data_IF_528149638967
#
_entry.id   IF_528149638967
#
_cell.length_a   1.000
_cell.length_b   1.000
_cell.length_c   1.000
_cell.angle_alpha   90.00
_cell.angle_beta   90.00
_cell.angle_gamma   90.00
#
_symmetry.space_group_name_H-M   'P 1'
#
loop_
_entity.id
_entity.type
_entity.pdbx_description
1 polymer ?
#
# COMPACT_ATOMS: atom_id res chain seq x y z
N UNK A 1 26.24 -3.04 -23.37
CA UNK A 1 25.16 -1.85 -23.01
C UNK A 1 24.75 -1.79 -21.44
N UNK A 2 25.51 -1.99 -20.48
CA UNK A 2 25.38 -1.98 -19.34
C UNK A 2 25.63 -0.75 -18.35
N UNK A 3 26.68 0.08 -18.98
CA UNK A 3 27.00 0.83 -18.14
C UNK A 3 26.25 2.30 -18.29
N UNK A 4 25.06 2.38 -19.28
CA UNK A 4 24.35 3.54 -19.16
C UNK A 4 23.14 3.28 -18.04
N UNK A 5 23.11 2.58 -18.22
CA UNK A 5 21.55 2.16 -16.96
C UNK A 5 22.15 2.05 -15.40
N UNK A 6 23.54 1.96 -15.24
CA UNK A 6 24.12 2.10 -14.10
C UNK A 6 24.71 3.20 -13.26
N UNK A 7 24.67 4.40 -14.19
CA UNK A 7 24.97 5.89 -14.22
C UNK A 7 24.05 6.32 -13.60
N UNK A 8 22.82 5.67 -14.16
CA UNK A 8 21.28 6.60 -14.06
C UNK A 8 21.23 6.34 -12.78
N UNK A 9 20.92 5.02 -12.17
CA UNK A 9 21.12 4.62 -11.30
C UNK A 9 21.87 5.58 -9.77
N UNK A 10 23.16 5.09 -10.15
CA UNK A 10 24.19 6.32 -9.19
C UNK A 10 23.61 7.39 -9.04
N UNK A 11 23.27 8.37 -10.30
CA UNK A 11 22.56 10.02 -10.56
C UNK A 11 21.31 10.03 -9.47
N UNK A 12 20.24 8.89 -9.67
CA UNK A 12 19.00 8.57 -8.76
C UNK A 12 19.71 8.70 -7.39
N UNK A 13 20.57 7.58 -7.06
CA UNK A 13 20.32 7.19 -5.32
C UNK A 13 21.64 8.61 -4.74
N UNK A 14 22.25 9.55 -5.54
CA UNK A 14 23.09 10.30 -4.98
C UNK A 14 21.88 12.13 -5.37
N UNK A 15 20.70 11.47 -6.42
CA UNK A 15 19.32 12.48 -5.70
C UNK A 15 18.44 12.23 -4.43
N UNK A 16 18.62 10.77 -4.48
CA UNK A 16 17.70 10.79 -3.26
C UNK A 16 18.40 10.90 -1.76
N UNK A 17 19.51 10.86 -1.44
CA UNK A 17 20.51 10.95 -0.46
C UNK A 17 20.21 12.46 -0.37
N UNK A 18 20.66 13.50 -1.29
CA UNK A 18 20.20 14.91 -0.96
C UNK A 18 19.13 15.21 -0.29
N UNK A 19 17.77 14.46 -0.33
CA UNK A 19 16.78 14.45 -0.38
C UNK A 19 16.64 14.49 0.98
N UNK A 20 17.61 13.30 1.69
CA UNK A 20 17.52 12.82 3.22
C UNK A 20 18.25 13.39 3.71
N UNK A 21 19.63 14.15 3.28
CA UNK A 21 20.44 14.66 4.44
C UNK A 21 19.86 16.39 4.67
N UNK A 22 18.99 16.86 3.91
CA UNK A 22 18.42 17.64 3.80
C UNK A 22 17.65 17.89 5.25
N UNK A 23 16.63 16.67 5.46
CA UNK A 23 16.27 16.30 6.54
C UNK A 23 16.31 16.76 7.50
N UNK A 24 16.49 17.79 8.70
CA UNK A 24 16.73 17.94 9.97
C UNK A 24 17.24 16.55 10.58
N UNK A 25 18.35 16.72 10.96
CA UNK A 25 19.03 15.62 12.17
C UNK A 25 18.15 14.98 12.57
N UNK A 26 17.20 15.44 14.09
CA UNK A 26 16.77 14.54 14.57
C UNK A 26 15.09 14.04 13.98
N UNK A 27 15.00 14.28 12.71
CA UNK A 27 13.80 13.61 11.64
C UNK A 27 14.53 13.02 10.96
N UNK A 28 15.57 12.87 10.45
CA UNK A 28 16.33 12.22 9.21
C UNK A 28 15.69 10.87 9.31
N UNK A 29 16.46 9.96 11.03
CA UNK A 29 16.02 8.44 10.65
C UNK A 29 15.05 7.81 10.20
N UNK A 30 14.18 8.41 10.30
CA UNK A 30 12.38 7.92 9.88
C UNK A 30 12.62 8.19 8.30
N UNK A 31 13.08 9.16 8.32
CA UNK A 31 12.84 9.49 6.78
C UNK A 31 13.92 8.52 5.78
N UNK A 32 14.80 8.05 6.06
CA UNK A 32 15.94 7.13 5.58
C UNK A 32 15.23 5.79 5.40
N UNK A 33 14.66 5.52 6.74
CA UNK A 33 13.64 4.29 6.68
C UNK A 33 12.58 4.14 5.92
N UNK A 34 11.98 5.06 5.35
CA UNK A 34 11.15 5.16 4.65
C UNK A 34 11.84 5.08 3.19
N UNK A 35 12.89 5.99 3.08
CA UNK A 35 13.76 5.83 2.01
C UNK A 35 13.79 4.17 1.27
N UNK A 36 14.30 3.35 2.33
CA UNK A 36 14.43 2.13 2.26
C UNK A 36 13.28 1.38 2.32
N UNK A 37 11.98 1.87 2.96
CA UNK A 37 11.05 0.80 2.32
C UNK A 37 10.39 1.44 1.25
N UNK A 38 10.81 2.40 0.41
CA UNK A 38 10.04 2.64 -0.88
C UNK A 38 11.26 1.82 -2.00
N UNK A 39 12.61 1.69 -1.98
CA UNK A 39 12.98 0.63 -2.63
C UNK A 39 12.93 -0.72 -2.50
N UNK A 40 13.04 -1.25 -1.34
CA UNK A 40 12.12 -2.93 -0.97
C UNK A 40 10.78 -3.03 -1.61
N UNK A 41 10.06 -1.87 -1.85
CA UNK A 41 8.62 -1.70 -2.40
C UNK A 41 8.82 -2.11 -3.74
N UNK A 42 9.66 -1.22 -4.18
CA UNK A 42 10.25 -1.05 -5.85
C UNK A 42 10.88 -2.30 -6.35
N UNK A 43 11.34 -3.06 -5.42
CA UNK A 43 12.22 -4.24 -5.84
C UNK A 43 11.28 -5.52 -6.04
N UNK A 44 9.76 -5.19 -4.72
CA UNK A 44 8.77 -6.33 -4.51
C UNK A 44 8.12 -6.47 -6.14
N UNK A 45 7.92 -5.23 -6.84
CA UNK A 45 6.52 -5.04 -7.92
C UNK A 45 7.64 -5.51 -8.96
N UNK A 46 8.85 -5.43 -9.34
CA UNK A 46 9.51 -5.71 -10.31
C UNK A 46 9.47 -6.97 -9.81
N UNK A 47 9.88 -7.89 -8.75
CA UNK A 47 9.58 -9.43 -8.70
C UNK A 47 8.16 -9.91 -9.54
N UNK A 48 7.40 -9.00 -8.69
CA UNK A 48 5.68 -9.18 -9.10
C UNK A 48 5.33 -9.28 -10.61
N UNK A 49 6.32 -8.71 -11.45
CA UNK A 49 5.83 -8.12 -12.66
C UNK A 49 4.72 -7.25 -12.72
N UNK A 50 4.94 -6.25 -11.66
CA UNK A 50 4.02 -5.42 -11.81
C UNK A 50 4.98 -4.24 -11.83
N UNK A 51 3.66 -3.20 -11.83
CA UNK A 51 4.55 -1.59 -12.62
C UNK A 51 5.28 -0.83 -10.92
N UNK A 52 6.96 -1.49 -11.12
CA UNK A 52 7.50 -0.63 -10.26
C UNK A 52 7.26 0.95 -10.20
N UNK A 53 7.78 1.80 -9.10
CA UNK A 53 8.05 3.06 -8.83
C UNK A 53 9.09 3.51 -9.21
N UNK A 54 8.92 4.87 -10.15
CA UNK A 54 9.98 5.68 -10.77
C UNK A 54 10.98 6.17 -10.14
N UNK A 55 11.96 6.54 -10.11
CA UNK A 55 13.60 7.43 -9.18
C UNK A 55 12.78 8.54 -8.87
N UNK A 56 11.98 9.16 -10.17
CA UNK A 56 11.05 10.99 -9.82
C UNK A 56 10.14 10.55 -8.98
N UNK A 57 9.40 9.34 -8.77
CA UNK A 57 8.28 9.38 -7.54
C UNK A 57 8.87 8.95 -6.45
N UNK A 58 9.71 8.22 -6.27
CA UNK A 58 10.42 8.04 -5.13
C UNK A 58 11.14 9.24 -4.73
N UNK A 59 11.87 9.87 -4.98
CA UNK A 59 12.50 11.58 -5.27
C UNK A 59 10.96 12.69 -4.45
N UNK A 60 10.00 12.78 -5.08
CA UNK A 60 8.99 13.26 -4.78
C UNK A 60 8.43 12.74 -3.47
N UNK A 61 8.33 12.00 -3.23
CA UNK A 61 7.84 11.43 -1.94
C UNK A 61 8.97 11.60 -0.80
N UNK A 62 9.85 11.71 -0.86
CA UNK A 62 11.15 12.11 0.06
C UNK A 62 11.05 13.85 -0.16
N UNK A 63 10.88 14.27 -1.07
CA UNK A 63 10.65 15.89 -1.04
C UNK A 63 9.61 16.39 -0.33
N UNK A 64 8.87 15.67 0.07
CA UNK A 64 7.27 15.86 0.68
C UNK A 64 7.42 15.48 2.18
N UNK A 65 8.59 14.55 2.15
CA UNK A 65 8.69 14.30 3.73
C UNK A 65 10.03 14.91 4.39
N UNK A 66 11.08 15.69 3.76
CA UNK A 66 11.75 16.87 3.88
C UNK A 66 10.91 18.16 4.14
N UNK A 67 10.06 18.58 3.33
CA UNK A 67 9.44 19.63 3.05
C UNK A 67 8.44 19.85 4.43
N UNK A 68 7.32 18.52 4.90
CA UNK A 68 7.07 18.56 6.45
C UNK A 68 7.54 18.45 7.39
N UNK A 69 9.03 17.92 7.93
CA UNK A 69 10.22 17.79 8.31
C UNK A 69 10.61 18.91 8.87
N UNK A 70 10.75 19.88 7.96
CA UNK A 70 11.38 21.56 8.12
C UNK A 70 10.06 22.09 8.67
N UNK A 71 8.82 22.19 7.95
CA UNK A 71 7.78 22.72 8.58
C UNK A 71 7.66 22.14 10.51
N UNK A 72 7.97 21.25 10.72
CA UNK A 72 7.66 20.96 12.23
C UNK A 72 8.64 21.35 13.28
N UNK A 73 9.98 21.09 12.57
CA UNK A 73 11.00 22.34 13.17
C UNK A 73 10.84 23.18 13.23
N UNK A 74 10.52 24.09 12.13
CA UNK A 74 10.51 25.74 11.98
C UNK A 74 9.27 26.22 12.48
N UNK A 75 7.93 25.54 12.06
CA UNK A 75 6.79 26.01 12.94
C UNK A 75 6.08 25.81 13.37
N UNK A 76 6.41 24.26 13.83
CA UNK A 76 5.21 23.88 15.51
C UNK A 76 6.60 23.46 16.39
N UNK A 77 8.00 23.73 15.87
CA UNK A 77 8.57 23.67 17.21
C UNK A 77 8.90 21.66 17.55
N UNK A 78 8.62 21.14 16.55
CA UNK A 78 8.06 19.46 16.79
C UNK A 78 9.36 19.20 16.37
N UNK A 79 10.47 18.38 17.21
CA UNK A 79 11.90 17.58 17.10
C UNK A 79 11.75 16.09 17.11
N UNK A 80 10.56 15.76 16.79
CA UNK A 80 10.53 14.28 16.73
C UNK A 80 9.12 13.69 16.43
N UNK A 81 8.73 12.93 15.47
CA UNK A 81 7.87 12.28 14.70
C UNK A 81 6.28 11.63 15.21
N UNK A 82 6.99 11.50 16.89
CA UNK A 82 6.11 10.87 17.75
C UNK A 82 5.37 11.97 18.25
N UNK A 83 5.93 13.56 18.16
CA UNK A 83 4.82 14.28 19.27
C UNK A 83 3.96 15.18 18.08
N UNK A 84 4.21 14.49 16.65
CA UNK A 84 3.06 15.18 15.81
C UNK A 84 1.88 14.39 15.91
N UNK A 85 0.73 15.59 15.96
CA UNK A 85 -0.84 15.27 15.37
C UNK A 85 -1.13 15.90 14.03
N UNK A 86 -3.00 15.24 14.27
CA UNK A 86 -3.32 15.73 13.08
C UNK A 86 -3.47 16.89 12.60
N UNK A 87 -3.42 17.99 13.43
CA UNK A 87 -3.20 19.68 13.25
C UNK A 87 -2.01 19.99 13.25
N UNK A 88 -1.31 19.43 13.08
CA UNK A 88 0.09 19.90 12.04
C UNK A 88 -0.02 19.48 10.80
N UNK A 89 -0.23 18.17 10.57
CA UNK A 89 -0.49 17.71 9.11
C UNK A 89 -1.61 18.66 8.54
N UNK A 90 -2.64 18.85 8.76
CA UNK A 90 -3.21 19.55 8.52
C UNK A 90 -3.24 21.14 8.20
N UNK A 91 -2.33 21.60 9.01
CA UNK A 91 -1.48 23.03 9.09
C UNK A 91 -0.28 23.01 7.78
N UNK A 92 -0.01 22.00 7.81
CA UNK A 92 1.48 21.68 6.94
C UNK A 92 0.55 21.80 5.57
N UNK A 93 -1.00 21.26 5.03
CA UNK A 93 -1.71 21.13 4.42
C UNK A 93 -2.38 22.05 3.58
N UNK A 94 -2.85 22.98 4.67
CA UNK A 94 -2.82 24.31 4.43
C UNK A 94 -2.53 25.22 3.18
N UNK A 95 -1.16 25.09 3.72
CA UNK A 95 -0.21 26.03 2.78
C UNK A 95 -0.37 25.60 1.13
N UNK A 96 -0.87 24.56 0.99
CA UNK A 96 -0.69 24.06 -0.61
C UNK A 96 -1.65 22.89 -0.87
N UNK A 97 -2.84 23.55 -0.96
CA UNK A 97 -4.22 23.03 -1.53
C UNK A 97 -3.92 21.76 -3.09
N UNK A 98 -3.10 22.56 -3.86
CA UNK A 98 -3.40 21.98 -4.79
C UNK A 98 -2.55 20.54 -4.73
N UNK A 99 -1.76 20.28 -3.72
CA UNK A 99 -0.97 19.34 -3.70
C UNK A 99 -1.25 18.69 -2.33
N UNK A 100 -1.96 18.98 -1.78
CA UNK A 100 -2.88 18.12 -0.52
C UNK A 100 -3.25 16.52 -1.03
N UNK A 101 -3.58 15.68 -1.89
CA UNK A 101 -4.30 14.56 -2.16
C UNK A 101 -2.41 13.92 -2.28
N UNK A 102 -1.74 14.62 -2.96
CA UNK A 102 -0.51 14.32 -3.42
C UNK A 102 0.40 13.31 -1.69
N UNK A 103 0.15 14.53 -0.98
CA UNK A 103 1.07 14.99 0.42
C UNK A 103 0.73 13.43 1.14
N UNK A 104 -0.81 13.46 0.86
CA UNK A 104 -1.69 13.08 1.68
C UNK A 104 -0.95 11.14 1.59
N UNK A 105 -1.34 10.78 0.09
CA UNK A 105 -0.77 9.63 0.18
C UNK A 105 0.50 8.89 0.11
N UNK A 106 1.40 10.30 0.40
CA UNK A 106 2.82 9.88 1.00
C UNK A 106 2.81 9.49 2.45
N UNK A 107 2.07 10.54 2.75
CA UNK A 107 2.02 10.49 4.34
C UNK A 107 1.02 8.99 5.13
N UNK A 108 0.21 8.29 4.68
CA UNK A 108 -0.38 6.86 4.48
C UNK A 108 0.87 6.18 4.48
N UNK A 109 1.71 6.43 3.47
CA UNK A 109 2.77 5.24 3.03
C UNK A 109 3.93 5.19 4.78
N UNK A 110 4.24 6.56 5.18
CA UNK A 110 4.97 6.70 6.59
C UNK A 110 4.37 6.22 7.56
N UNK A 111 4.67 4.99 7.90
CA UNK A 111 4.65 3.74 9.13
C UNK A 111 5.12 3.94 10.83
N UNK A 112 4.95 5.15 11.38
CA UNK A 112 5.52 5.08 12.49
C UNK A 112 4.48 5.37 13.64
N UNK A 113 3.43 6.55 13.07
CA UNK A 113 2.07 6.98 13.49
C UNK A 113 1.19 7.19 12.30
N UNK A 114 -0.12 7.01 11.78
CA UNK A 114 -0.75 7.68 10.52
C UNK A 114 -1.18 9.33 11.14
N UNK A 115 -0.18 10.46 11.19
CA UNK A 115 -1.16 11.83 11.57
C UNK A 115 -2.01 11.86 10.60
N UNK A 116 -2.01 11.36 9.75
CA UNK A 116 -2.90 11.80 8.65
C UNK A 116 -4.69 11.15 8.67
N UNK A 117 -4.58 9.86 9.75
CA UNK A 117 -5.49 9.17 9.77
C UNK A 117 -6.93 10.04 10.45
N UNK A 118 -7.80 10.28 9.61
CA UNK A 118 -9.33 10.91 9.49
C UNK A 118 -9.13 11.98 8.29
N UNK A 119 -8.12 12.25 8.09
CA UNK A 119 -7.74 13.43 6.87
C UNK A 119 -8.46 12.86 5.57
N UNK A 120 -9.82 13.15 5.05
CA UNK A 120 -9.97 13.17 3.85
C UNK A 120 -10.29 14.25 2.78
N UNK A 121 -9.26 14.16 1.80
CA UNK A 121 -9.36 14.83 0.58
C UNK A 121 -10.71 14.21 -0.50
N UNK A 122 -11.80 15.10 -0.09
CA UNK A 122 -12.86 15.05 -1.39
C UNK A 122 -12.44 15.83 -2.33
N UNK A 123 -12.23 14.21 -3.25
CA UNK A 123 -11.81 14.52 -4.56
C UNK A 123 -12.72 13.82 -5.28
N UNK A 124 -13.47 13.76 -6.55
CA UNK A 124 -14.23 12.97 -7.24
C UNK A 124 -13.75 11.52 -7.31
N UNK A 125 -14.58 10.42 -6.35
CA UNK A 125 -14.48 9.46 -6.17
C UNK A 125 -14.72 8.53 -7.48
N UNK A 126 -13.42 8.20 -8.17
CA UNK A 126 -13.34 7.03 -9.34
C UNK A 126 -12.24 6.61 -9.69
N UNK A 127 -12.42 5.33 -10.10
CA UNK A 127 -10.75 4.73 -10.41
C UNK A 127 -10.48 5.47 -11.64
N UNK A 128 -9.17 6.08 -11.80
CA UNK A 128 -8.64 6.80 -13.08
C UNK A 128 -7.62 5.67 -14.11
N UNK A 129 -7.52 4.72 -13.47
CA UNK A 129 -6.16 3.85 -13.71
C UNK A 129 -6.74 2.80 -14.93
N UNK A 130 -5.36 2.42 -15.43
CA UNK A 130 -5.92 1.15 -16.43
C UNK A 130 -6.43 -0.18 -15.64
N UNK A 131 -7.74 -0.36 -16.01
CA UNK A 131 -8.45 -1.91 -16.13
C UNK A 131 -7.39 -2.83 -16.74
N UNK A 132 -7.34 -3.89 -16.20
CA UNK A 132 -7.40 -5.60 -16.58
C UNK A 132 -8.54 -5.81 -17.95
N UNK A 133 -7.54 -6.05 -19.00
CA UNK A 133 -8.06 -7.20 -20.14
C UNK A 133 -8.52 -7.70 -20.24
N UNK A 134 -10.14 -8.66 -20.57
CA UNK A 134 -10.21 -9.51 -20.78
C UNK A 134 -9.38 -10.83 -20.21
N UNK A 135 -8.75 -10.72 -21.26
CA UNK A 135 -7.58 -11.87 -21.35
C UNK A 135 -6.49 -11.90 -20.50
N UNK A 136 -5.85 -10.95 -19.77
CA UNK A 136 -5.21 -10.79 -18.25
C UNK A 136 -5.95 -11.10 -17.47
N UNK A 137 -7.49 -10.27 -16.96
CA UNK A 137 -8.33 -11.14 -16.21
C UNK A 137 -8.87 -12.99 -16.22
N UNK A 138 -8.37 -13.18 -17.11
CA UNK A 138 -8.61 -15.08 -17.77
C UNK A 138 -7.02 -15.78 -17.23
N UNK A 139 -5.91 -14.95 -17.74
CA UNK A 139 -4.85 -15.61 -17.51
C UNK A 139 -4.61 -15.51 -15.87
N UNK A 140 -5.12 -14.33 -14.62
CA UNK A 140 -5.30 -14.37 -13.70
C UNK A 140 -6.15 -15.41 -12.98
N UNK A 141 -7.23 -15.23 -13.77
CA UNK A 141 -8.23 -16.18 -12.76
C UNK A 141 -7.45 -17.51 -13.27
N UNK A 142 -6.85 -18.41 -14.11
CA UNK A 142 -6.42 -19.53 -14.20
C UNK A 142 -5.44 -19.46 -13.10
N UNK A 143 -4.46 -19.00 -13.38
CA UNK A 143 -3.35 -18.87 -12.63
C UNK A 143 -3.73 -18.88 -10.64
N UNK A 144 -4.36 -18.30 -10.37
CA UNK A 144 -4.66 -18.39 -8.71
C UNK A 144 -5.87 -19.84 -8.58
N UNK A 145 -6.18 -19.93 -9.09
CA UNK A 145 -7.28 -21.39 -9.48
C UNK A 145 -6.27 -22.23 -9.55
N UNK A 146 -5.78 -22.66 -10.08
CA UNK A 146 -4.90 -24.23 -11.15
C UNK A 146 -3.29 -24.09 -10.51
N UNK A 147 -2.46 -22.85 -10.10
CA UNK A 147 -1.52 -23.01 -9.80
C UNK A 147 -1.19 -22.81 -8.42
N UNK A 148 -0.63 -24.06 -7.72
CA UNK A 148 -0.19 -24.42 -6.76
C UNK A 148 1.45 -23.46 -6.16
N UNK A 149 2.04 -22.73 -7.45
CA UNK A 149 3.21 -21.71 -6.70
C UNK A 149 2.29 -20.80 -6.59
N UNK A 150 1.10 -20.19 -6.99
CA UNK A 150 0.41 -19.37 -6.56
C UNK A 150 0.25 -18.90 -5.13
N UNK A 151 0.73 -18.13 -3.93
CA UNK A 151 0.71 -18.07 -2.68
C UNK A 151 -0.69 -18.20 -2.15
N UNK A 152 -1.42 -18.85 -1.40
CA UNK A 152 -2.82 -18.95 -0.88
C UNK A 152 -3.45 -17.52 -0.60
N UNK A 153 -2.63 -16.64 -0.08
CA UNK A 153 -3.43 -15.61 0.31
C UNK A 153 -2.90 -14.25 -0.80
N UNK A 154 -2.49 -14.55 -1.69
CA UNK A 154 -2.33 -14.01 -3.49
C UNK A 154 -3.43 -14.32 -3.91
N UNK A 155 -3.82 -15.82 -3.69
CA UNK A 155 -5.52 -16.31 -4.87
C UNK A 155 -6.56 -16.01 -4.32
N UNK A 156 -6.08 -15.87 -2.97
CA UNK A 156 -7.49 -15.30 -1.87
C UNK A 156 -7.71 -13.78 -2.74
N UNK A 157 -7.21 -13.04 -2.29
CA UNK A 157 -7.11 -11.59 -2.26
C UNK A 157 -7.61 -11.28 -3.99
N UNK A 158 -6.87 -11.88 -5.07
CA UNK A 158 -7.23 -11.93 -6.63
C UNK A 158 -7.92 -12.31 -6.62
N UNK A 159 -9.00 -13.19 -6.53
CA UNK A 159 -10.37 -14.06 -6.75
C UNK A 159 -11.39 -13.03 -6.52
N UNK A 160 -11.27 -12.82 -5.09
CA UNK A 160 -12.25 -12.10 -4.08
C UNK A 160 -12.26 -10.57 -4.65
N UNK A 161 -10.95 -9.78 -5.27
CA UNK A 161 -11.26 -8.58 -5.78
C UNK A 161 -11.82 -9.05 -7.52
N UNK A 162 -11.36 -9.41 -8.17
CA UNK A 162 -11.37 -10.08 -9.34
C UNK A 162 -13.55 -10.56 -9.52
N UNK A 163 -14.06 -11.38 -8.91
CA UNK A 163 -15.26 -11.83 -9.18
C UNK A 163 -16.29 -11.17 -8.23
N UNK A 164 -15.81 -10.80 -6.79
CA UNK A 164 -17.05 -9.77 -5.94
C UNK A 164 -16.34 -8.48 -5.77
N UNK A 165 -15.79 -7.88 -6.61
CA UNK A 165 -14.86 -6.81 -6.61
C UNK A 165 -14.58 -6.41 -4.85
N UNK A 166 -13.70 -7.31 -4.21
CA UNK A 166 -13.31 -7.18 -3.19
C UNK A 166 -12.37 -6.24 -3.12
N UNK A 167 -12.64 -4.84 -2.10
CA UNK A 167 -10.94 -4.01 -2.16
C UNK A 167 -10.40 -4.35 -1.25
N UNK A 168 -8.87 -5.00 -1.15
CA UNK A 168 -7.71 -5.20 -0.34
C UNK A 168 -7.91 -5.30 1.21
N UNK A 169 -8.89 -4.08 1.79
CA UNK A 169 -9.43 -3.49 2.82
C UNK A 169 -10.23 -4.47 3.15
N UNK A 170 -11.23 -5.02 2.37
CA UNK A 170 -11.97 -5.91 2.78
C UNK A 170 -11.59 -7.58 3.08
N UNK A 171 -11.02 -7.70 2.36
CA UNK A 171 -10.27 -8.90 2.15
C UNK A 171 -8.92 -8.84 3.43
N UNK A 172 -8.42 -8.04 3.77
CA UNK A 172 -7.36 -8.18 5.00
C UNK A 172 -8.06 -8.08 6.33
N UNK A 173 -9.44 -7.31 6.41
CA UNK A 173 -9.92 -7.76 7.59
C UNK A 173 -10.94 -8.65 7.49
N UNK A 174 -11.13 -9.72 6.66
CA UNK A 174 -12.13 -10.47 6.99
C UNK A 174 -12.03 -11.61 7.90
N UNK A 175 -12.49 -11.66 8.89
CA UNK A 175 -12.41 -13.07 9.73
C UNK A 175 -12.84 -14.62 9.24
N UNK A 176 -12.41 -15.32 9.78
CA UNK A 176 -13.31 -16.72 9.86
C UNK A 176 -14.68 -17.10 10.27
N UNK A 177 -14.85 -15.80 10.90
CA UNK A 177 -16.31 -15.55 11.78
C UNK A 177 -17.24 -15.05 10.51
N UNK A 178 -16.78 -14.22 9.47
CA UNK A 178 -17.53 -13.86 8.87
C UNK A 178 -17.65 -14.70 7.30
N UNK A 179 -17.35 -15.85 7.47
CA UNK A 179 -17.54 -17.36 6.83
C UNK A 179 -18.73 -17.82 7.37
N UNK A 180 -19.55 -18.13 6.34
CA UNK A 180 -20.66 -19.19 6.60
C UNK A 180 -20.75 -20.46 5.84
N UNK A 181 -19.80 -21.47 6.30
CA UNK A 181 -19.32 -22.75 5.57
C UNK A 181 -20.86 -23.20 4.85
N UNK A 182 -22.33 -23.42 5.57
CA UNK A 182 -22.84 -23.77 5.27
C UNK A 182 -24.02 -23.01 4.44
N UNK A 183 -23.56 -22.04 4.22
CA UNK A 183 -24.74 -20.87 3.28
C UNK A 183 -22.97 -20.48 1.81
N UNK A 184 -22.39 -20.78 2.24
CA UNK A 184 -21.18 -20.35 1.41
C UNK A 184 -20.75 -19.36 0.97
N UNK A 185 -20.90 -17.98 1.93
CA UNK A 185 -21.12 -16.92 2.28
C UNK A 185 -20.28 -16.17 2.89
N UNK A 186 -19.70 -14.80 2.47
CA UNK A 186 -18.88 -14.23 3.15
C UNK A 186 -19.49 -12.67 3.80
N UNK A 187 -19.02 -12.19 4.70
CA UNK A 187 -19.45 -11.08 5.06
C UNK A 187 -18.16 -10.06 4.83
N UNK A 188 -18.27 -9.29 3.22
CA UNK A 188 -17.08 -8.66 3.40
C UNK A 188 -17.08 -6.62 3.31
N UNK A 189 -16.80 -6.78 4.27
CA UNK A 189 -16.76 -5.35 5.04
C UNK A 189 -18.25 -4.69 5.38
N UNK A 190 -18.53 -3.87 5.50
CA UNK A 190 -19.75 -3.43 5.54
C UNK A 190 -20.99 -3.25 4.53
N UNK A 191 -20.97 -4.50 3.72
CA UNK A 191 -21.88 -4.98 2.59
C UNK A 191 -22.94 -4.72 3.48
N UNK A 192 -24.47 -4.51 2.78
CA UNK A 192 -25.70 -4.60 3.33
C UNK A 192 -25.89 -6.04 3.38
N UNK A 193 -25.48 -7.52 2.70
CA UNK A 193 -26.19 -8.87 2.68
C UNK A 193 -24.29 -8.97 2.58
N UNK A 194 -24.45 -10.80 3.00
CA UNK A 194 -23.55 -11.88 2.75
C UNK A 194 -23.31 -11.78 1.65
N UNK A 195 -22.26 -11.39 1.08
CA UNK A 195 -21.69 -12.37 -0.36
C UNK A 195 -21.79 -13.94 -0.83
N UNK A 196 -22.71 -14.38 -1.97
CA UNK A 196 -22.45 -15.85 -1.88
C UNK A 196 -20.83 -16.32 -2.95
N UNK A 197 -20.16 -16.81 -2.12
CA UNK A 197 -19.13 -17.59 -3.01
C UNK A 197 -19.02 -18.06 -3.94
N UNK A 198 -18.94 -18.45 -5.46
CA UNK A 198 -19.02 -19.23 -6.42
C UNK A 198 -17.63 -20.28 -6.08
N UNK A 199 -18.27 -21.39 -6.59
CA UNK A 199 -17.26 -22.37 -6.23
C UNK A 199 -15.32 -22.10 -6.49
N UNK A 200 -15.07 -21.36 -7.30
CA UNK A 200 -13.72 -21.07 -7.62
C UNK A 200 -13.36 -20.32 -5.97
N UNK A 201 -14.20 -19.33 -5.92
CA UNK A 201 -13.53 -18.06 -4.50
C UNK A 201 -13.86 -18.84 -3.16
N UNK A 202 -14.60 -20.01 -3.04
CA UNK A 202 -14.78 -20.81 -1.85
C UNK A 202 -13.29 -21.71 -1.59
N UNK A 203 -13.06 -22.44 -2.97
CA UNK A 203 -11.99 -22.86 -2.90
C UNK A 203 -10.61 -22.30 -2.72
N UNK A 204 -10.98 -20.86 -3.10
CA UNK A 204 -9.78 -19.74 -2.46
C UNK A 204 -9.58 -19.61 -1.00
N UNK A 205 -10.80 -19.82 -0.69
CA UNK A 205 -10.99 -19.49 0.72
C UNK A 205 -10.33 -20.65 1.35
N UNK A 206 -10.99 -21.98 1.32
CA UNK A 206 -10.26 -23.19 1.76
C UNK A 206 -8.87 -23.80 1.78
N UNK A 207 -8.21 -23.12 0.27
CA UNK A 207 -6.99 -23.11 0.51
C UNK A 207 -5.86 -22.61 1.34
N UNK A 208 -6.78 -20.59 1.67
CA UNK A 208 -6.37 -19.99 2.61
C UNK A 208 -6.07 -20.52 3.75
N UNK A 209 -6.81 -21.37 4.33
CA UNK A 209 -7.43 -21.86 5.66
C UNK A 209 -6.56 -23.10 6.23
N UNK A 210 -6.54 -24.02 4.71
CA UNK A 210 -5.72 -25.26 5.09
C UNK A 210 -4.06 -25.07 5.51
N UNK A 211 -3.81 -23.82 4.55
CA UNK A 211 -2.43 -22.53 4.69
C UNK A 211 -1.67 -22.61 5.66
N UNK A 212 -3.01 -21.47 6.08
CA UNK A 212 -3.02 -21.07 7.45
C UNK A 212 -2.70 -22.56 9.00
N UNK A 213 -3.55 -23.16 8.84
CA UNK A 213 -2.96 -24.62 9.80
C UNK A 213 -2.31 -25.33 9.41
N UNK A 214 -0.84 -25.27 8.56
CA UNK A 214 -0.31 -25.88 8.32
C UNK A 214 0.33 -25.07 8.83
N UNK A 215 0.64 -23.37 8.97
CA UNK A 215 1.47 -22.59 9.46
C UNK A 215 1.72 -22.30 11.46
N UNK A 216 0.52 -23.10 12.14
CA UNK A 216 0.20 -23.63 13.26
C UNK A 216 0.81 -21.96 13.60
N UNK A 217 0.06 -21.08 13.82
CA UNK A 217 0.49 -19.62 14.23
C UNK A 217 -1.04 -19.00 14.49
N UNK A 218 -1.13 -18.76 16.04
CA UNK A 218 -2.01 -18.12 16.79
C UNK A 218 -2.60 -16.84 15.79
N UNK A 219 -2.29 -16.48 15.51
CA UNK A 219 -2.54 -14.71 14.54
C UNK A 219 -4.04 -14.80 14.13
N UNK A 220 -5.07 -14.52 14.99
CA UNK A 220 -6.15 -13.88 14.46
C UNK A 220 -6.00 -13.07 13.61
N UNK A 221 -7.23 -13.33 12.47
CA UNK A 221 -7.66 -12.71 11.76
C UNK A 221 -7.97 -11.41 11.66
#
# INVERSE_FOLDING_TARGET
MAMATDQAERLAAGRRQRRIDAVPETLRPSVDAFADFMMHSRERARRAGTRPRSDATIEAALAIMRDLARFLISERGKQYWALIDVRDVEAFLAGSPKTRKRRLVVFGQFVLVDPARGLTALGPSGFTGATLTLDQQRALFRRWTTDSAAHPHEGLLGILALLHGASSREVKILQAVDLDFRARTARLGNRPHPVPLDPASWAAVERCLAHREDQRTDNRM
#
